data_IF_594599695859
#
_entry.id   IF_594599695859
#
_cell.length_a   1.000
_cell.length_b   1.000
_cell.length_c   1.000
_cell.angle_alpha   90.00
_cell.angle_beta   90.00
_cell.angle_gamma   90.00
#
_symmetry.space_group_name_H-M   'P 1'
#
loop_
_entity.id
_entity.type
_entity.pdbx_description
1 polymer ?
#
# COMPACT_ATOMS: atom_id res chain seq x y z
N UNK A 1 9.46 15.61 -1.18
CA UNK A 1 8.56 16.55 -0.43
C UNK A 1 7.80 17.48 -1.25
N UNK A 2 9.05 18.75 -1.54
CA UNK A 2 7.57 19.81 -2.82
C UNK A 2 7.15 18.71 -3.96
N UNK A 3 7.77 17.52 -4.15
CA UNK A 3 7.21 16.88 -5.21
C UNK A 3 5.73 16.37 -5.14
N UNK A 4 5.76 16.05 -3.57
CA UNK A 4 4.73 15.30 -3.52
C UNK A 4 2.84 16.08 -3.31
N UNK A 5 3.26 17.65 -2.79
CA UNK A 5 2.06 18.41 -2.97
C UNK A 5 1.82 18.62 -4.45
N UNK A 6 2.81 18.94 -5.28
CA UNK A 6 2.64 19.08 -6.80
C UNK A 6 2.39 17.68 -7.21
N UNK A 7 2.18 16.45 -6.94
CA UNK A 7 1.56 15.12 -7.25
C UNK A 7 0.33 15.09 -6.66
N UNK A 8 -0.26 15.49 -5.74
CA UNK A 8 -1.55 15.11 -4.98
C UNK A 8 -2.29 16.65 -5.67
N UNK A 9 -1.31 17.71 -5.52
CA UNK A 9 -2.35 18.77 -5.83
C UNK A 9 -2.85 18.65 -7.65
N UNK A 10 -2.06 17.87 -8.56
CA UNK A 10 -2.56 17.44 -9.99
C UNK A 10 -3.83 16.34 -9.82
N UNK A 11 -4.31 15.95 -9.00
CA UNK A 11 -5.14 15.33 -8.78
C UNK A 11 -7.22 15.73 -9.54
N UNK A 12 -7.35 15.29 -10.46
CA UNK A 12 -8.61 15.88 -10.95
C UNK A 12 -9.92 15.61 -9.54
N UNK A 13 -9.46 16.18 -8.38
CA UNK A 13 -10.60 15.77 -7.46
C UNK A 13 -10.35 17.22 -6.14
N UNK A 14 -11.50 17.79 -6.42
CA UNK A 14 -11.59 18.74 -5.08
C UNK A 14 -10.57 18.94 -3.79
N UNK A 15 -9.35 20.06 -3.96
CA UNK A 15 -8.87 20.12 -2.72
C UNK A 15 -9.97 19.79 -1.49
N UNK A 16 -10.55 20.78 -1.54
CA UNK A 16 -11.68 21.11 -0.51
C UNK A 16 -12.02 19.53 0.44
N UNK A 17 -12.00 18.80 -0.45
CA UNK A 17 -12.24 17.54 -0.02
C UNK A 17 -11.34 16.57 0.41
N UNK A 18 -10.14 16.74 0.37
CA UNK A 18 -8.89 15.94 0.61
C UNK A 18 -8.64 16.36 1.91
N UNK A 19 -7.86 15.17 2.89
CA UNK A 19 -7.00 15.20 3.77
C UNK A 19 -6.13 14.57 3.74
N UNK A 20 -4.68 15.07 4.05
CA UNK A 20 -3.41 14.48 3.61
C UNK A 20 -3.01 13.80 4.93
N UNK A 21 -2.47 12.78 5.42
CA UNK A 21 -1.77 12.52 6.03
C UNK A 21 0.04 11.66 5.48
N UNK A 22 0.92 12.32 6.68
CA UNK A 22 1.97 11.69 6.44
C UNK A 22 2.34 11.14 7.70
N UNK A 23 3.17 10.08 7.57
CA UNK A 23 3.87 9.22 9.04
C UNK A 23 5.43 9.42 8.57
N UNK A 24 6.01 9.78 9.83
CA UNK A 24 7.47 9.61 8.99
C UNK A 24 8.23 9.02 10.45
N UNK A 25 9.79 8.22 10.32
CA UNK A 25 9.97 7.55 11.52
C UNK A 25 11.60 8.76 11.55
N UNK A 26 11.85 9.64 10.40
CA UNK A 26 12.65 10.81 10.97
C UNK A 26 12.49 11.70 11.16
N UNK A 27 12.99 12.50 11.88
CA UNK A 27 12.67 13.79 12.60
C UNK A 27 13.15 14.57 12.41
N UNK A 28 14.01 14.66 10.87
CA UNK A 28 14.37 15.87 10.04
C UNK A 28 13.34 15.64 8.85
N UNK A 29 13.15 14.53 8.27
CA UNK A 29 11.56 14.19 7.30
C UNK A 29 10.03 14.84 8.68
N UNK A 30 10.16 14.41 9.36
CA UNK A 30 8.81 15.60 10.30
C UNK A 30 9.24 16.62 10.27
N UNK A 31 10.02 17.51 10.41
CA UNK A 31 9.99 18.86 10.54
C UNK A 31 9.74 19.31 9.14
N UNK A 32 10.64 19.11 8.24
CA UNK A 32 10.52 19.51 7.15
C UNK A 32 9.03 19.62 6.09
N UNK A 33 8.27 18.33 6.59
CA UNK A 33 6.83 17.74 6.24
C UNK A 33 5.94 18.67 6.58
N UNK A 34 6.62 19.12 8.25
CA UNK A 34 5.49 19.95 9.34
C UNK A 34 5.62 21.48 8.36
N UNK A 35 6.60 21.67 8.23
CA UNK A 35 6.79 23.16 6.84
C UNK A 35 6.37 23.30 6.11
N UNK A 36 6.75 22.53 4.97
CA UNK A 36 5.80 22.25 3.77
C UNK A 36 4.24 22.11 3.83
N UNK A 37 3.62 21.50 4.89
CA UNK A 37 1.91 21.56 5.09
C UNK A 37 1.62 22.39 5.56
N UNK A 38 2.18 23.28 6.44
CA UNK A 38 1.90 25.11 6.78
C UNK A 38 1.99 25.79 5.56
N UNK A 39 2.38 25.59 4.60
CA UNK A 39 2.47 26.68 3.28
C UNK A 39 1.23 26.08 2.21
N UNK A 40 0.05 24.66 2.69
CA UNK A 40 -0.75 24.35 1.96
C UNK A 40 -2.27 24.49 2.97
N UNK A 41 -1.97 24.74 4.14
CA UNK A 41 -3.08 24.27 5.14
C UNK A 41 -4.59 25.01 4.89
N UNK A 42 -4.18 26.20 4.11
CA UNK A 42 -5.70 26.24 3.32
C UNK A 42 -5.99 26.05 2.02
N UNK A 43 -5.34 24.78 1.78
CA UNK A 43 -5.88 24.38 0.43
C UNK A 43 -6.67 22.87 0.39
N UNK A 44 -6.65 22.29 1.84
CA UNK A 44 -6.98 20.95 2.16
C UNK A 44 -7.64 21.25 3.47
N UNK A 45 -8.84 20.21 3.33
CA UNK A 45 -9.80 20.19 4.30
C UNK A 45 -8.58 19.55 5.32
N UNK A 46 -7.85 19.15 5.96
CA UNK A 46 -6.78 18.65 6.83
C UNK A 46 -5.57 18.62 6.30
N UNK A 47 -5.04 18.34 7.01
CA UNK A 47 -3.28 17.87 7.04
C UNK A 47 -2.35 17.82 8.19
N UNK A 48 -2.01 16.34 8.34
CA UNK A 48 -1.51 15.78 9.74
C UNK A 48 -0.22 14.85 8.85
N UNK A 49 0.67 15.57 10.11
CA UNK A 49 2.36 14.84 10.03
C UNK A 49 2.38 14.44 11.38
N UNK A 50 2.81 12.88 10.98
CA UNK A 50 2.80 12.39 12.78
C UNK A 50 3.90 11.37 12.82
N UNK A 51 5.05 12.39 13.76
CA UNK A 51 6.18 11.60 14.11
C UNK A 51 5.84 9.94 14.76
N UNK A 52 6.75 8.75 14.33
CA UNK A 52 6.84 7.97 15.30
C UNK A 52 8.07 7.06 15.08
N UNK A 53 8.49 6.54 15.64
CA UNK A 53 10.55 5.68 15.48
C UNK A 53 10.13 4.68 15.88
N UNK A 54 9.42 4.19 17.32
CA UNK A 54 9.06 3.49 17.63
C UNK A 54 8.79 2.15 18.08
N UNK A 55 8.75 1.77 16.14
CA UNK A 55 8.25 0.58 15.74
C UNK A 55 9.18 -0.16 15.13
N UNK A 56 10.02 0.55 14.70
CA UNK A 56 11.59 0.13 14.50
C UNK A 56 12.25 -1.54 14.96
N UNK A 57 12.06 -2.21 14.64
CA UNK A 57 13.15 -3.73 15.30
C UNK A 57 14.68 -2.87 15.08
N UNK A 58 15.55 -3.30 15.93
CA UNK A 58 17.23 -2.86 16.12
C UNK A 58 17.73 -3.63 14.91
N UNK A 59 18.48 -3.15 14.68
CA UNK A 59 19.12 -3.72 13.30
C UNK A 59 18.15 -3.69 11.77
N UNK A 60 17.43 -3.19 11.42
CA UNK A 60 16.74 -3.02 10.29
C UNK A 60 17.28 -1.18 9.85
N UNK A 61 17.80 -1.52 8.59
CA UNK A 61 18.75 -0.02 7.87
C UNK A 61 18.28 -0.06 6.99
N UNK A 62 18.28 0.71 6.05
CA UNK A 62 17.92 0.64 4.12
C UNK A 62 19.07 0.07 3.41
N UNK A 63 19.95 -0.01 3.51
CA UNK A 63 20.94 -1.25 3.32
C UNK A 63 20.55 -2.90 3.18
N UNK A 64 20.19 -2.86 4.49
CA UNK A 64 19.43 -4.67 4.96
C UNK A 64 18.27 -5.18 4.61
N UNK A 65 17.41 -4.14 3.97
CA UNK A 65 15.75 -4.24 3.98
C UNK A 65 15.50 -5.69 2.78
N UNK A 66 16.49 -6.18 2.29
CA UNK A 66 15.79 -7.31 1.21
C UNK A 66 16.77 -8.50 1.60
N UNK A 67 17.41 -8.14 3.02
CA UNK A 67 17.73 -9.77 3.47
C UNK A 67 16.24 -10.56 3.87
N UNK A 68 15.89 -11.74 3.75
CA UNK A 68 14.79 -12.63 3.57
C UNK A 68 14.45 -12.28 4.94
N UNK A 69 15.27 -12.92 6.31
CA UNK A 69 14.96 -13.05 7.76
C UNK A 69 14.69 -11.33 8.30
N UNK A 70 15.02 -10.10 7.80
CA UNK A 70 14.44 -9.10 8.42
C UNK A 70 13.68 -8.83 7.32
N UNK A 71 12.77 -9.65 6.46
CA UNK A 71 11.67 -8.88 5.48
C UNK A 71 10.48 -8.70 6.30
N UNK A 72 10.15 -9.83 7.27
CA UNK A 72 9.21 -9.85 8.16
C UNK A 72 8.83 -8.68 9.53
N UNK A 73 10.12 -8.97 9.59
CA UNK A 73 10.42 -7.49 10.90
C UNK A 73 9.71 -6.08 10.31
N UNK A 74 10.33 -5.79 9.01
CA UNK A 74 9.93 -4.94 8.39
C UNK A 74 8.70 -4.82 7.43
N UNK A 75 7.70 -5.79 7.75
CA UNK A 75 6.88 -5.62 7.14
C UNK A 75 5.78 -5.44 7.89
N UNK A 76 6.17 -5.95 9.13
CA UNK A 76 5.47 -5.91 10.58
C UNK A 76 5.03 -4.19 10.67
N UNK A 77 6.68 -4.26 10.76
CA UNK A 77 7.18 -2.35 11.41
C UNK A 77 5.92 -1.54 10.46
N UNK A 78 5.92 -2.05 8.73
CA UNK A 78 5.47 -1.16 8.33
C UNK A 78 3.81 -1.07 8.52
N UNK A 79 3.64 -2.96 8.26
CA UNK A 79 1.80 -2.60 8.81
C UNK A 79 1.44 -1.80 10.04
N UNK A 80 2.33 -1.97 11.33
CA UNK A 80 1.95 -0.63 12.07
C UNK A 80 2.47 0.42 12.29
N UNK A 81 3.17 1.27 11.43
CA UNK A 81 3.19 2.40 10.58
C UNK A 81 2.00 2.45 9.83
N UNK A 82 1.31 2.12 9.22
CA UNK A 82 0.11 2.09 8.34
C UNK A 82 -0.80 2.30 9.21
N UNK A 83 -1.13 0.91 9.41
CA UNK A 83 -2.85 0.96 10.79
C UNK A 83 -2.45 2.58 11.84
N UNK A 84 -1.65 2.23 12.11
CA UNK A 84 -1.31 4.02 13.27
C UNK A 84 -1.85 5.18 12.43
N UNK A 85 -1.09 5.13 11.83
CA UNK A 85 -1.88 6.65 10.45
C UNK A 85 -3.08 6.39 9.73
N UNK A 86 -3.70 5.28 9.72
CA UNK A 86 -4.97 5.17 9.70
C UNK A 86 -6.15 5.55 10.45
N UNK A 87 -5.45 4.93 11.56
CA UNK A 87 -6.67 5.09 12.92
C UNK A 87 -6.68 6.46 13.55
N UNK A 88 -5.27 6.76 13.26
CA UNK A 88 -4.90 8.17 14.05
C UNK A 88 -5.62 9.55 13.01
N UNK A 89 -6.07 9.38 12.13
CA UNK A 89 -6.19 10.32 11.05
C UNK A 89 -7.67 9.81 10.16
N UNK A 90 -8.10 8.94 10.39
CA UNK A 90 -9.85 8.49 9.26
C UNK A 90 -10.46 8.91 10.35
N UNK A 91 -11.07 10.11 9.80
CA UNK A 91 -12.54 10.43 10.55
C UNK A 91 -13.95 9.69 9.95
N UNK A 92 -15.10 10.60 9.98
CA UNK A 92 -16.38 9.63 9.96
C UNK A 92 -17.03 10.31 8.33
N UNK A 93 -16.57 11.52 8.03
CA UNK A 93 -17.02 12.13 6.50
C UNK A 93 -15.49 11.39 5.30
N UNK A 94 -14.80 10.99 5.47
CA UNK A 94 -13.98 9.68 4.37
C UNK A 94 -14.59 8.63 4.08
N UNK A 95 -14.89 8.97 2.49
CA UNK A 95 -15.47 7.58 1.98
C UNK A 95 -14.24 6.89 1.49
N UNK A 96 -13.36 7.58 1.21
CA UNK A 96 -12.07 6.80 0.39
C UNK A 96 -10.78 7.08 0.84
N UNK A 97 -9.98 6.03 1.11
CA UNK A 97 -8.13 5.81 1.68
C UNK A 97 -8.26 5.81 0.34
N UNK A 98 -6.92 6.23 -0.41
CA UNK A 98 -5.49 6.16 -1.24
C UNK A 98 -4.16 5.87 -0.39
N UNK A 99 -3.88 4.83 -0.71
CA UNK A 99 -2.38 4.69 0.07
C UNK A 99 -1.50 5.25 -0.90
N UNK A 100 -0.01 6.22 -0.49
CA UNK A 100 0.86 6.12 -1.69
C UNK A 100 2.01 6.25 -1.02
N UNK A 101 3.27 5.32 -1.43
CA UNK A 101 4.38 5.20 -0.72
C UNK A 101 5.18 6.88 -1.08
N UNK A 102 6.15 7.03 -0.24
CA UNK A 102 6.85 8.17 -0.05
C UNK A 102 7.64 8.71 -1.64
N UNK A 103 8.08 7.33 -2.33
CA UNK A 103 8.66 7.32 -3.67
C UNK A 103 8.13 7.22 -4.98
N UNK A 104 6.63 7.57 -4.77
CA UNK A 104 6.19 7.51 -5.99
C UNK A 104 6.44 8.69 -6.47
N UNK A 105 6.80 8.96 -7.95
CA UNK A 105 6.70 10.73 -8.26
C UNK A 105 6.14 10.97 -9.70
N UNK A 106 5.63 10.01 -10.33
CA UNK A 106 4.27 10.25 -10.96
C UNK A 106 2.81 9.75 -10.86
N UNK A 107 1.77 10.08 -10.83
CA UNK A 107 0.46 9.83 -10.64
C UNK A 107 -0.53 10.47 -11.85
N UNK A 108 -0.80 9.80 -12.89
CA UNK A 108 -1.67 10.32 -13.51
C UNK A 108 -3.02 11.24 -12.95
N UNK A 109 -3.35 12.16 -13.24
CA UNK A 109 -3.95 13.57 -12.71
C UNK A 109 -6.22 12.92 -12.68
N UNK A 110 -6.79 12.04 -13.84
CA UNK A 110 -7.67 11.15 -13.23
C UNK A 110 -7.33 9.81 -12.66
N UNK A 111 -6.73 9.04 -12.46
CA UNK A 111 -6.38 8.33 -11.42
C UNK A 111 -7.07 7.84 -10.71
N UNK A 112 -7.23 8.85 -9.45
CA UNK A 112 -7.94 9.05 -8.07
C UNK A 112 -9.61 8.89 -8.49
N UNK A 113 -9.99 10.09 -9.44
CA UNK A 113 -11.55 9.81 -9.72
C UNK A 113 -11.81 8.61 -10.46
N UNK A 114 -10.93 7.84 -11.35
CA UNK A 114 -11.22 7.03 -11.86
C UNK A 114 -11.81 5.61 -11.03
N UNK A 115 -10.45 5.88 -9.80
CA UNK A 115 -10.74 5.09 -8.71
C UNK A 115 -11.96 4.64 -8.12
N UNK A 116 -12.40 6.24 -7.58
CA UNK A 116 -13.78 6.52 -6.84
C UNK A 116 -15.17 6.07 -8.06
N UNK A 117 -15.33 6.02 -9.19
CA UNK A 117 -15.85 6.22 -10.15
C UNK A 117 -15.98 4.56 -10.29
N UNK A 118 -15.13 3.96 -10.31
CA UNK A 118 -15.20 2.74 -10.10
C UNK A 118 -16.60 1.78 -9.49
N UNK A 119 -16.80 1.82 -8.72
CA UNK A 119 -17.42 1.24 -7.35
C UNK A 119 -17.03 0.34 -6.65
N UNK A 120 -15.18 -0.40 -7.09
CA UNK A 120 -14.49 -1.71 -6.88
C UNK A 120 -14.47 -1.46 -5.41
N UNK A 121 -13.90 -2.28 -4.34
CA UNK A 121 -13.86 -2.14 -2.74
C UNK A 121 -12.33 -1.89 -2.73
N UNK A 122 -11.28 -2.72 -3.19
CA UNK A 122 -9.53 -2.29 -3.16
C UNK A 122 -8.96 -2.57 -4.53
N UNK A 123 -8.21 -1.46 -5.37
CA UNK A 123 -8.07 -1.35 -6.23
C UNK A 123 -6.85 -0.68 -6.28
N UNK A 124 -5.72 -1.18 -7.19
CA UNK A 124 -4.04 -1.35 -7.47
C UNK A 124 -3.48 -0.62 -8.78
N UNK A 125 -2.84 0.22 -8.99
CA UNK A 125 -2.50 0.39 -10.47
C UNK A 125 -1.40 0.03 -10.69
N UNK A 126 -0.87 -0.31 -11.73
CA UNK A 126 0.21 -0.52 -11.73
C UNK A 126 1.62 0.24 -11.70
N UNK A 127 2.89 -0.17 -10.73
CA UNK A 127 3.79 0.90 -10.52
C UNK A 127 4.97 0.26 -11.55
N UNK A 128 5.44 1.41 -12.03
CA UNK A 128 6.31 0.96 -12.97
C UNK A 128 7.37 2.11 -12.51
N UNK A 129 9.16 1.16 -13.01
CA UNK A 129 10.04 2.01 -12.92
C UNK A 129 11.13 2.03 -14.45
N UNK A 130 11.18 2.90 -14.43
CA UNK A 130 12.54 2.94 -15.75
C UNK A 130 13.85 2.87 -15.08
N UNK A 131 14.17 1.36 -15.57
CA UNK A 131 15.69 1.23 -15.51
C UNK A 131 16.25 1.53 -17.12
N UNK A 132 17.24 2.38 -17.21
CA UNK A 132 18.28 3.16 -18.41
C UNK A 132 17.40 2.50 -19.58
N UNK A 133 16.50 3.51 -19.55
CA UNK A 133 15.30 3.12 -20.71
C UNK A 133 14.48 2.34 -20.76
N UNK A 134 14.33 1.55 -19.88
CA UNK A 134 13.36 0.27 -20.20
C UNK A 134 12.51 0.26 -18.75
N UNK A 135 10.88 0.18 -19.29
CA UNK A 135 9.72 0.30 -18.07
C UNK A 135 9.56 -0.63 -18.02
N UNK A 136 9.84 -0.78 -16.36
CA UNK A 136 9.48 -2.37 -15.67
C UNK A 136 8.90 -2.39 -14.64
N UNK A 137 7.65 -3.38 -14.29
CA UNK A 137 6.98 -3.82 -12.89
C UNK A 137 8.08 -3.57 -12.00
N UNK A 138 7.21 -2.45 -11.31
CA UNK A 138 8.06 -2.44 -9.63
C UNK A 138 7.52 -2.78 -8.59
N UNK A 139 6.04 -2.98 -8.54
CA UNK A 139 5.57 -3.27 -7.24
C UNK A 139 5.38 -5.05 -7.43
N UNK A 140 5.69 -5.91 -6.85
CA UNK A 140 5.67 -7.12 -7.40
C UNK A 140 4.11 -7.91 -6.41
N UNK A 141 3.90 -7.28 -5.88
CA UNK A 141 3.05 -7.75 -4.54
C UNK A 141 1.54 -7.96 -5.39
N UNK A 142 1.22 -7.27 -6.26
CA UNK A 142 0.54 -7.11 -6.71
C UNK A 142 -0.05 -8.43 -8.12
N UNK A 143 -0.77 -8.93 -7.92
CA UNK A 143 -0.76 -10.84 -8.62
C UNK A 143 -2.24 -11.57 -8.20
N UNK A 144 -2.75 -12.02 -9.37
CA UNK A 144 -3.82 -13.50 -8.98
C UNK A 144 -2.71 -14.68 -9.17
N UNK A 145 -3.80 -16.05 -8.43
CA UNK A 145 -3.22 -17.16 -8.32
C UNK A 145 -3.16 -17.93 -7.16
N UNK A 146 -2.30 -19.06 -7.00
CA UNK A 146 -1.77 -19.79 -5.84
C UNK A 146 -1.01 -19.25 -5.16
N UNK A 147 -0.56 -19.13 -3.77
CA UNK A 147 0.36 -19.26 -2.65
C UNK A 147 0.65 -20.70 -2.27
N UNK A 148 2.32 -20.38 -2.10
CA UNK A 148 2.84 -21.74 -2.02
C UNK A 148 2.69 -22.01 -0.29
N UNK A 149 2.08 -23.33 -0.08
CA UNK A 149 1.97 -23.93 1.21
C UNK A 149 3.18 -24.42 2.15
N UNK A 150 2.68 -24.00 3.34
CA UNK A 150 3.80 -24.31 4.36
C UNK A 150 3.73 -26.20 4.23
N UNK A 151 4.68 -26.89 4.34
CA UNK A 151 4.77 -28.01 5.06
C UNK A 151 4.81 -28.33 6.67
N UNK A 152 4.53 -28.87 7.25
CA UNK A 152 4.64 -28.88 8.70
C UNK A 152 6.20 -29.24 9.19
N UNK A 153 6.82 -29.94 8.82
CA UNK A 153 8.36 -29.97 8.37
C UNK A 153 8.84 -28.89 8.00
N UNK A 154 8.51 -27.59 7.17
CA UNK A 154 9.44 -27.17 7.02
C UNK A 154 9.77 -25.61 7.38
N UNK A 155 11.32 -25.55 8.03
CA UNK A 155 11.67 -24.69 8.93
C UNK A 155 12.04 -23.98 8.37
N UNK A 156 12.42 -23.84 6.77
CA UNK A 156 13.69 -22.70 5.58
C UNK A 156 12.40 -22.45 4.42
N UNK A 157 10.55 -22.35 4.96
CA UNK A 157 9.79 -21.95 4.22
C UNK A 157 9.75 -20.49 3.97
N UNK A 158 9.75 -19.85 2.38
CA UNK A 158 9.89 -18.87 2.15
C UNK A 158 8.20 -18.52 1.72
N UNK A 159 7.52 -17.44 2.42
CA UNK A 159 6.27 -17.24 1.76
C UNK A 159 6.04 -16.57 0.33
N UNK A 160 4.93 -16.68 -0.46
CA UNK A 160 4.92 -15.72 -1.66
C UNK A 160 4.02 -16.90 -2.60
N UNK A 161 4.09 -16.29 -3.77
CA UNK A 161 3.09 -16.76 -4.99
C UNK A 161 3.81 -18.16 -5.33
N UNK A 162 2.78 -19.21 -5.19
CA UNK A 162 3.11 -20.10 -6.67
C UNK A 162 2.03 -20.27 -7.69
N UNK A 163 2.76 -20.43 -9.26
CA UNK A 163 1.96 -20.27 -10.39
C UNK A 163 1.42 -18.65 -10.81
N UNK A 164 2.04 -17.44 -9.70
CA UNK A 164 0.93 -16.48 -9.85
C UNK A 164 1.12 -15.81 -11.00
N UNK A 165 0.52 -14.38 -11.38
CA UNK A 165 0.72 -13.96 -12.48
C UNK A 165 0.32 -12.33 -11.67
N UNK A 166 1.44 -11.56 -12.22
CA UNK A 166 1.53 -9.90 -12.12
C UNK A 166 0.91 -9.14 -13.17
N UNK A 167 0.85 -8.04 -12.97
CA UNK A 167 0.52 -7.41 -13.87
C UNK A 167 0.85 -7.28 -15.38
N UNK A 168 2.02 -7.67 -15.60
CA UNK A 168 2.41 -7.84 -16.93
C UNK A 168 1.69 -9.09 -17.66
N UNK A 169 1.46 -10.62 -16.83
CA UNK A 169 1.42 -11.41 -17.19
C UNK A 169 -0.34 -11.81 -16.98
N UNK A 170 -1.34 -11.00 -16.51
CA UNK A 170 -2.51 -10.74 -16.80
C UNK A 170 -3.01 -11.38 -18.04
N UNK A 171 -3.81 -12.66 -18.03
CA UNK A 171 -4.73 -13.05 -19.19
C UNK A 171 -5.53 -12.23 -20.04
N UNK A 172 -6.15 -11.05 -18.87
CA UNK A 172 -6.82 -10.37 -19.73
C UNK A 172 -6.68 -8.80 -19.52
N UNK A 173 -5.58 -8.30 -19.80
CA UNK A 173 -5.09 -6.98 -19.88
C UNK A 173 -6.17 -5.89 -21.02
N UNK A 174 -7.12 -6.22 -21.58
CA UNK A 174 -7.94 -5.37 -22.37
C UNK A 174 -9.18 -4.83 -21.59
N UNK A 175 -9.45 -5.49 -20.43
CA UNK A 175 -10.40 -4.97 -18.99
C UNK A 175 -9.72 -3.78 -18.01
N UNK A 176 -10.13 -2.60 -18.26
CA UNK A 176 -9.75 -1.79 -17.42
C UNK A 176 -9.41 -2.02 -15.79
N UNK A 177 -10.32 -3.29 -15.36
CA UNK A 177 -10.15 -3.83 -14.13
C UNK A 177 -9.93 -5.45 -13.97
N UNK A 178 -9.51 -5.88 -13.57
CA UNK A 178 -8.89 -7.34 -13.19
C UNK A 178 -8.90 -7.97 -11.52
N UNK A 179 -9.57 -8.82 -11.34
CA UNK A 179 -9.27 -9.38 -10.38
C UNK A 179 -7.97 -9.87 -10.06
N UNK A 180 -7.47 -9.41 -8.43
CA UNK A 180 -6.13 -9.81 -7.64
C UNK A 180 -6.67 -10.68 -6.37
N UNK A 181 -5.47 -11.14 -5.99
CA UNK A 181 -5.53 -12.35 -5.17
C UNK A 181 -4.71 -11.51 -3.91
N UNK A 182 -3.79 -10.99 -4.10
CA UNK A 182 -2.65 -9.92 -3.41
C UNK A 182 -2.58 -8.56 -4.00
N UNK A 183 -2.06 -7.48 -3.54
CA UNK A 183 -1.90 -6.25 -3.58
C UNK A 183 -0.57 -5.98 -3.31
N UNK A 184 -0.45 -4.85 -3.90
CA UNK A 184 1.09 -4.16 -3.25
C UNK A 184 0.44 -2.48 -2.51
N UNK A 185 1.48 -2.04 -2.34
CA UNK A 185 1.54 -0.63 -1.19
C UNK A 185 1.85 0.45 -2.10
N UNK A 186 2.80 0.55 -3.15
CA UNK A 186 3.02 1.49 -4.09
C UNK A 186 2.02 2.97 -4.17
N UNK A 187 0.66 2.15 -4.40
CA UNK A 187 -0.24 2.95 -4.07
C UNK A 187 -1.40 2.04 -4.08
N UNK A 188 -2.66 2.28 -3.55
CA UNK A 188 -3.54 1.61 -3.02
C UNK A 188 -4.71 2.15 -2.74
N UNK A 189 -6.10 2.45 -3.65
CA UNK A 189 -7.52 2.68 -3.31
C UNK A 189 -7.67 1.46 -2.44
N UNK A 190 -8.85 1.70 -1.48
CA UNK A 190 -9.87 1.32 -0.51
C UNK A 190 -10.67 2.48 -0.25
N UNK A 191 -11.85 1.05 -0.55
CA UNK A 191 -13.29 2.44 0.02
C UNK A 191 -12.92 2.45 1.82
N UNK A 192 -13.29 3.48 2.35
CA UNK A 192 -13.44 4.01 3.41
C UNK A 192 -13.91 3.12 4.80
N UNK A 193 -15.36 2.61 4.51
CA UNK A 193 -15.79 1.73 5.11
C UNK A 193 -15.42 0.33 5.09
N UNK A 194 -14.47 -0.45 4.07
CA UNK A 194 -13.84 -1.94 4.47
C UNK A 194 -12.49 -1.39 5.87
N UNK A 195 -12.26 -0.47 5.65
CA UNK A 195 -10.98 -0.20 7.00
C UNK A 195 -11.95 -0.44 8.34
N UNK A 196 -13.13 0.94 8.13
CA UNK A 196 -13.85 0.63 9.29
C UNK A 196 -14.50 -0.46 9.89
N UNK A 197 -14.93 -1.56 8.83
CA UNK A 197 -15.17 -2.93 9.29
C UNK A 197 -13.65 -3.56 9.79
N UNK A 198 -12.66 -3.01 9.85
CA UNK A 198 -11.45 -4.11 10.64
C UNK A 198 -10.31 -5.16 9.56
N UNK A 199 -10.63 -4.40 8.20
CA UNK A 199 -9.86 -4.61 7.31
C UNK A 199 -8.61 -3.93 7.06
N UNK A 200 -7.49 -4.44 8.07
CA UNK A 200 -6.62 -3.32 8.39
C UNK A 200 -4.97 -4.39 7.66
N UNK A 201 -3.89 -3.55 7.81
CA UNK A 201 -2.63 -4.04 7.25
C UNK A 201 -2.26 -5.63 8.73
N UNK A 202 -2.24 -6.48 8.16
CA UNK A 202 -1.87 -7.43 9.08
C UNK A 202 -0.56 -6.85 9.55
N UNK A 203 -0.37 -7.12 10.82
CA UNK A 203 1.02 -6.92 11.93
C UNK A 203 1.69 -8.34 11.98
N UNK A 204 1.26 -9.24 11.37
CA UNK A 204 1.41 -10.47 11.76
C UNK A 204 0.71 -11.49 10.59
N UNK A 205 1.40 -12.63 10.42
CA UNK A 205 1.21 -13.82 9.03
C UNK A 205 0.12 -14.21 9.13
N UNK A 206 -1.37 -13.98 8.53
CA UNK A 206 -2.29 -14.41 8.79
C UNK A 206 -2.69 -15.49 8.37
N UNK A 207 -1.96 -16.61 7.48
CA UNK A 207 -2.30 -17.32 6.72
C UNK A 207 -1.27 -18.79 7.96
N UNK A 208 -2.24 -19.43 7.79
CA UNK A 208 -1.67 -20.62 9.07
C UNK A 208 -1.33 -20.46 10.43
N UNK A 209 -1.73 -19.16 11.27
CA UNK A 209 -2.03 -18.83 12.53
C UNK A 209 -2.66 -19.38 13.00
N UNK A 210 -2.37 -19.95 13.90
CA UNK A 210 -3.34 -20.88 15.49
C UNK A 210 -3.00 -19.90 16.79
N UNK A 211 -3.51 -20.56 17.87
CA UNK A 211 -3.45 -19.93 19.05
C UNK A 211 -2.12 -19.30 19.69
N UNK A 212 -0.94 -20.46 19.71
CA UNK A 212 -0.11 -20.72 20.15
C UNK A 212 1.24 -20.16 19.29
N UNK A 213 1.00 -20.01 17.87
CA UNK A 213 1.87 -20.16 17.19
C UNK A 213 1.39 -19.12 15.70
N UNK A 214 2.36 -17.91 15.22
CA UNK A 214 2.06 -16.94 14.14
C UNK A 214 2.39 -17.97 12.99
N UNK A 215 1.63 -17.43 11.88
CA UNK A 215 1.55 -18.08 10.58
C UNK A 215 2.53 -17.95 9.68
N UNK A 216 2.81 -18.38 8.50
CA UNK A 216 4.11 -17.91 7.69
C UNK A 216 3.87 -17.37 6.36
N UNK A 217 2.79 -16.84 6.15
CA UNK A 217 2.15 -15.67 4.97
C UNK A 217 1.25 -14.98 5.11
N UNK A 218 0.70 -13.80 4.18
CA UNK A 218 0.04 -12.90 4.69
C UNK A 218 0.25 -12.40 5.61
N UNK A 219 0.97 -11.21 5.37
CA UNK A 219 1.78 -10.06 6.29
C UNK A 219 1.62 -8.35 5.95
N UNK A 220 0.82 -7.83 6.27
CA UNK A 220 0.59 -6.42 5.53
C UNK A 220 -0.05 -6.06 4.63
N UNK A 221 0.88 -5.80 3.48
CA UNK A 221 -0.29 -5.35 1.82
C UNK A 221 -0.70 -6.81 1.20
N UNK A 222 0.49 -7.84 1.55
CA UNK A 222 -0.34 -9.15 0.96
C UNK A 222 -1.17 -9.91 1.61
N UNK A 223 -1.10 -9.93 3.10
CA UNK A 223 -2.72 -9.94 3.95
C UNK A 223 -4.02 -9.26 3.93
N UNK A 224 -3.76 -8.70 3.14
CA UNK A 224 -4.84 -7.55 3.30
C UNK A 224 -5.87 -7.76 2.66
N UNK A 225 -6.04 -8.26 1.26
CA UNK A 225 -6.83 -8.98 0.26
C UNK A 225 -7.74 -10.52 0.77
N UNK A 226 -6.47 -10.65 1.46
CA UNK A 226 -7.07 -12.14 2.50
C UNK A 226 -7.79 -12.05 3.49
N UNK A 227 -7.88 -11.13 3.76
CA UNK A 227 -8.54 -10.83 5.35
C UNK A 227 -10.18 -10.25 4.98
N UNK A 228 -9.66 -8.91 4.16
CA UNK A 228 -11.39 -8.35 3.13
C UNK A 228 -12.09 -9.11 2.62
N UNK A 229 -11.03 -10.67 1.74
CA UNK A 229 -12.19 -11.96 1.38
C UNK A 229 -13.36 -12.17 2.38
N UNK A 230 -12.79 -12.83 3.56
CA UNK A 230 -13.78 -13.09 4.74
C UNK A 230 -14.84 -12.21 5.00
N UNK A 231 -15.27 -10.98 4.62
CA UNK A 231 -15.96 -9.60 4.53
C UNK A 231 -16.56 -9.43 2.98
N UNK A 232 -16.50 -10.35 2.14
CA UNK A 232 -17.00 -10.45 0.41
C UNK A 232 -16.53 -9.37 -0.25
N UNK A 233 -15.26 -8.37 0.59
CA UNK A 233 -15.09 -7.47 -0.57
C UNK A 233 -13.36 -8.11 -1.68
N UNK A 234 -13.27 -7.53 -2.64
CA UNK A 234 -12.92 -7.86 -3.49
C UNK A 234 -11.63 -6.82 -3.82
N UNK A 235 -10.02 -7.92 -4.21
CA UNK A 235 -9.65 -6.59 -4.89
C UNK A 235 -9.61 -6.54 -6.19
N UNK A 236 -8.84 -5.62 -6.76
CA UNK A 236 -9.09 -5.49 -8.13
C UNK A 236 -7.73 -4.69 -8.40
N UNK A 237 -6.84 -4.76 -10.14
CA UNK A 237 -6.04 -4.32 -10.28
C UNK A 237 -6.01 -3.38 -11.70
N UNK A 238 -5.20 -2.35 -11.80
CA UNK A 238 -5.94 -1.44 -13.16
C UNK A 238 -4.44 -1.85 -13.71
N UNK A 239 -4.36 -2.51 -15.20
CA UNK A 239 -3.28 -3.10 -15.87
C UNK A 239 -3.12 -2.21 -17.23
N UNK A 240 -4.14 -1.40 -16.95
CA UNK A 240 -3.98 -0.02 -18.39
C UNK A 240 -3.92 1.52 -17.79
N UNK A 241 -3.23 1.12 -16.13
CA UNK A 241 -3.20 2.21 -15.49
C UNK A 241 -1.67 2.56 -14.57
N UNK A 242 -0.86 3.41 -14.96
CA UNK A 242 0.55 3.27 -14.42
C UNK A 242 0.49 4.65 -13.28
N UNK A 243 1.49 4.14 -12.52
CA UNK A 243 2.16 5.23 -11.84
C UNK A 243 3.51 5.25 -11.46
N UNK A 244 4.81 6.24 -11.55
CA UNK A 244 5.71 5.98 -11.53
C UNK A 244 6.41 5.98 -10.14
N UNK A 245 7.78 5.10 -10.21
CA UNK A 245 8.18 5.10 -8.89
C UNK A 245 9.90 5.88 -9.21
N UNK A 246 10.39 6.10 -8.15
CA UNK A 246 11.65 7.02 -8.08
C UNK A 246 12.95 5.87 -9.14
N UNK A 247 13.49 6.49 -9.92
CA UNK A 247 14.30 5.76 -11.25
C UNK A 247 15.42 5.33 -10.53
#
# INVERSE_FOLDING_TARGET
MEDFFKLIGSFEYPRSKISIALLTSSMVEFTKAKQLFGSYIEQYSRLSVIFRNDFSAKGLTRANRHIHSLQASRRRMLARYRNYALLSTMESWHQHVVWVDADVTVIPSGLVLKMVKSGRDIVEPMCVRNIRGRWVNYDRNAWVGQRKVRSANDKDFVPGPLNARSFHNLPDRSKPFVPLDSVGGTMLYVRADIHRQGVMFPVHYVIGSEWGREGYDGIETEGLCYSAHFLGYKCWGMPQDAIQHIW
#
